data_IF_774132022150
#
_entry.id   IF_774132022150
#
_cell.length_a   1.000
_cell.length_b   1.000
_cell.length_c   1.000
_cell.angle_alpha   90.00
_cell.angle_beta   90.00
_cell.angle_gamma   90.00
#
_symmetry.space_group_name_H-M   'P 1'
#
loop_
_entity.id
_entity.type
_entity.pdbx_description
1 polymer ?
#
# COMPACT_ATOMS: atom_id res chain seq x y z
N UNK A 1 2.13 4.46 8.85
CA UNK A 1 1.61 3.20 9.37
C UNK A 1 3.01 2.38 9.82
N UNK A 2 3.64 1.50 11.11
CA UNK A 2 4.51 0.29 11.02
C UNK A 2 4.01 -0.75 10.50
N UNK A 3 5.00 -1.13 9.63
CA UNK A 3 4.71 -2.77 8.43
C UNK A 3 3.87 -3.57 10.05
N UNK A 4 4.66 -3.70 11.34
CA UNK A 4 3.83 -4.24 11.86
C UNK A 4 2.54 -4.23 12.16
N UNK A 5 1.80 -3.06 12.03
CA UNK A 5 0.82 -2.53 12.24
C UNK A 5 -0.17 -2.98 11.45
N UNK A 6 0.35 -3.06 10.24
CA UNK A 6 -0.48 -3.53 8.86
C UNK A 6 -0.42 -4.75 9.16
N UNK A 7 0.55 -5.89 9.38
CA UNK A 7 0.74 -7.57 9.90
C UNK A 7 -0.55 -7.45 11.09
N UNK A 8 -0.43 -6.77 12.21
CA UNK A 8 -1.25 -7.33 13.36
C UNK A 8 -2.84 -6.89 12.70
N UNK A 9 -3.31 -5.89 11.92
CA UNK A 9 -4.36 -5.58 11.70
C UNK A 9 -4.70 -6.60 10.53
N UNK A 10 -3.84 -7.16 9.92
CA UNK A 10 -4.43 -8.27 8.71
C UNK A 10 -4.66 -9.71 9.67
N UNK A 11 -3.75 -9.73 10.65
CA UNK A 11 -4.12 -10.99 11.35
C UNK A 11 -5.23 -11.20 11.67
N UNK A 12 -6.38 -10.02 12.51
CA UNK A 12 -6.79 -10.51 13.36
C UNK A 12 -8.49 -9.86 12.40
N UNK A 13 -8.34 -9.32 11.30
CA UNK A 13 -9.32 -8.97 10.43
C UNK A 13 -8.54 -8.47 8.53
N UNK A 14 -9.09 -9.73 7.82
CA UNK A 14 -8.18 -10.02 7.07
C UNK A 14 -8.55 -9.20 6.05
N UNK A 15 -7.83 -8.12 5.39
CA UNK A 15 -8.61 -6.94 4.26
C UNK A 15 -7.91 -5.94 4.99
N UNK A 16 -7.67 -5.73 6.01
CA UNK A 16 -7.44 -4.68 6.75
C UNK A 16 -6.42 -4.03 6.48
N UNK A 17 -5.07 -4.38 6.70
CA UNK A 17 -4.07 -4.43 5.97
C UNK A 17 -3.33 -3.82 4.43
N UNK A 18 -4.87 -3.70 4.05
CA UNK A 18 -4.46 -3.52 2.52
C UNK A 18 -5.08 -1.93 2.31
N UNK A 19 -6.04 -1.44 3.49
CA UNK A 19 -6.25 0.20 3.18
C UNK A 19 -5.21 1.21 2.79
N UNK A 20 -3.76 0.95 3.77
CA UNK A 20 -2.73 1.30 3.89
C UNK A 20 -2.21 2.01 2.35
N UNK A 21 -2.57 0.71 1.75
CA UNK A 21 -1.98 0.26 0.14
C UNK A 21 -2.43 1.08 -0.90
N UNK A 22 -3.95 1.99 -0.52
CA UNK A 22 -4.63 2.15 -1.08
C UNK A 22 -5.02 1.10 -2.20
N UNK A 23 -5.39 -0.22 -1.88
CA UNK A 23 -6.42 -1.30 -1.92
C UNK A 23 -7.52 -1.53 -1.04
N UNK A 24 -8.48 -0.58 -0.84
CA UNK A 24 -9.23 -0.05 0.12
C UNK A 24 -10.61 -1.42 -0.95
N UNK A 25 -10.74 -1.41 -1.92
CA UNK A 25 -12.31 -2.19 -2.10
C UNK A 25 -11.60 -3.94 -2.55
N UNK A 26 -10.03 -4.36 -2.34
CA UNK A 26 -10.05 -5.99 -2.84
C UNK A 26 -9.49 -5.90 -0.82
N UNK A 27 -9.56 -5.31 -0.30
CA UNK A 27 -9.33 -5.50 0.91
C UNK A 27 -10.78 -5.40 1.86
N UNK A 28 -11.67 -4.90 1.40
CA UNK A 28 -13.22 -4.82 1.65
C UNK A 28 -14.03 -5.90 1.47
N UNK A 29 -13.72 -6.51 -0.24
CA UNK A 29 -14.10 -7.39 -0.38
C UNK A 29 -13.80 -9.05 0.62
N UNK A 30 -12.44 -9.09 0.25
CA UNK A 30 -11.96 -10.05 1.18
C UNK A 30 -12.33 -10.19 3.11
N UNK A 31 -12.45 -9.01 3.45
CA UNK A 31 -12.92 -8.97 4.95
C UNK A 31 -14.32 -9.65 4.65
N UNK A 32 -15.38 -9.06 3.61
CA UNK A 32 -16.87 -9.55 3.50
C UNK A 32 -16.84 -11.10 3.82
N UNK A 33 -16.20 -11.18 2.45
CA UNK A 33 -15.84 -12.88 2.29
C UNK A 33 -15.59 -13.60 3.41
N UNK A 34 -14.25 -13.41 4.40
CA UNK A 34 -13.87 -14.04 5.47
C UNK A 34 -15.20 -13.81 6.28
N UNK A 35 -15.93 -13.02 6.46
CA UNK A 35 -16.53 -12.43 7.87
C UNK A 35 -18.10 -13.55 7.34
N UNK A 36 -18.63 -13.31 5.87
CA UNK A 36 -19.77 -14.08 5.53
C UNK A 36 -19.49 -15.58 5.65
N UNK A 37 -18.18 -16.60 5.47
CA UNK A 37 -17.79 -17.52 6.25
C UNK A 37 -17.63 -17.83 7.12
N UNK A 38 -16.92 -17.23 8.02
CA UNK A 38 -17.02 -17.72 9.54
C UNK A 38 -18.11 -17.65 10.37
N UNK A 39 -18.93 -16.42 9.92
CA UNK A 39 -20.43 -16.42 10.25
C UNK A 39 -20.91 -17.85 10.16
N UNK A 40 -21.27 -18.45 8.88
CA UNK A 40 -21.51 -19.55 8.31
C UNK A 40 -20.83 -20.96 8.85
N UNK A 41 -20.19 -20.72 9.12
CA UNK A 41 -19.24 -22.01 9.86
C UNK A 41 -19.46 -22.27 11.47
N UNK A 42 -19.79 -20.84 11.79
CA UNK A 42 -19.94 -20.45 13.44
C UNK A 42 -21.40 -21.37 13.64
N UNK A 43 -22.11 -20.58 12.67
CA UNK A 43 -23.81 -21.28 12.56
C UNK A 43 -23.95 -22.44 12.55
N UNK A 44 -23.21 -23.14 11.48
CA UNK A 44 -23.20 -24.76 10.93
C UNK A 44 -22.71 -25.74 11.93
N UNK A 45 -21.73 -24.79 12.98
CA UNK A 45 -21.04 -25.84 13.71
C UNK A 45 -21.70 -26.06 15.64
N UNK A 46 -22.27 -24.55 15.68
CA UNK A 46 -22.55 -24.40 17.14
C UNK A 46 -23.95 -24.09 16.94
N UNK A 47 -24.44 -23.11 16.27
CA UNK A 47 -25.87 -22.45 16.46
C UNK A 47 -27.16 -23.37 15.73
N UNK A 48 -26.78 -23.96 15.12
CA UNK A 48 -27.92 -25.03 13.91
C UNK A 48 -27.58 -25.93 13.29
N UNK A 49 -26.55 -26.77 13.76
CA UNK A 49 -25.91 -27.84 13.20
C UNK A 49 -26.63 -29.31 12.53
N UNK A 50 -28.21 -29.18 12.62
CA UNK A 50 -29.23 -29.94 11.76
C UNK A 50 -29.44 -28.95 10.50
N UNK A 51 -29.72 -27.76 10.97
CA UNK A 51 -29.99 -26.79 9.71
C UNK A 51 -29.21 -26.76 8.86
N UNK A 52 -27.74 -27.00 8.57
CA UNK A 52 -26.66 -26.59 7.37
C UNK A 52 -26.26 -27.81 7.61
N UNK A 53 -26.23 -28.25 6.22
CA UNK A 53 -25.57 -29.01 5.44
C UNK A 53 -24.02 -28.82 5.89
N UNK A 54 -23.43 -30.20 6.39
CA UNK A 54 -22.08 -30.21 6.91
C UNK A 54 -21.00 -30.44 5.77
N UNK A 55 -21.13 -30.47 5.05
CA UNK A 55 -20.43 -29.96 3.12
C UNK A 55 -20.52 -28.90 2.98
N UNK A 56 -21.59 -27.83 3.53
CA UNK A 56 -21.47 -26.21 3.60
C UNK A 56 -20.78 -25.32 4.51
N UNK A 57 -20.64 -26.01 5.48
CA UNK A 57 -20.02 -25.37 7.03
C UNK A 57 -18.32 -25.58 6.73
N UNK A 58 -18.26 -27.43 6.24
CA UNK A 58 -16.74 -27.53 5.64
C UNK A 58 -16.24 -26.62 4.86
N UNK A 59 -16.70 -26.73 3.58
CA UNK A 59 -16.55 -25.29 2.32
C UNK A 59 -16.61 -24.03 2.69
N UNK A 60 -17.71 -23.62 3.72
CA UNK A 60 -17.47 -22.09 4.47
C UNK A 60 -15.57 -22.04 5.32
N UNK A 61 -15.52 -22.99 5.88
CA UNK A 61 -14.28 -22.86 6.53
C UNK A 61 -12.83 -22.94 5.91
N UNK A 62 -13.26 -23.31 4.29
CA UNK A 62 -11.93 -23.70 3.02
C UNK A 62 -11.92 -22.59 3.05
N UNK A 63 -12.86 -22.23 2.38
CA UNK A 63 -12.90 -20.52 2.11
C UNK A 63 -12.45 -19.24 2.37
N UNK A 64 -12.66 -19.65 4.32
CA UNK A 64 -12.45 -18.49 5.15
C UNK A 64 -10.62 -18.62 5.60
N UNK A 65 -10.75 -20.12 5.15
CA UNK A 65 -8.81 -20.41 5.14
C UNK A 65 -8.23 -19.39 4.43
N UNK A 66 -8.50 -19.81 3.05
CA UNK A 66 -7.99 -19.75 1.83
C UNK A 66 -8.46 -18.09 1.35
N UNK A 67 -9.27 -17.11 2.05
CA UNK A 67 -9.50 -15.79 1.66
C UNK A 67 -8.38 -15.08 2.93
N UNK A 68 -8.14 -15.60 3.85
CA UNK A 68 -6.96 -15.29 4.89
C UNK A 68 -5.66 -15.10 4.07
N UNK A 69 -5.56 -16.79 3.87
CA UNK A 69 -4.34 -17.18 3.63
C UNK A 69 -3.92 -15.75 2.11
N UNK A 70 -5.05 -15.88 1.14
CA UNK A 70 -4.38 -14.60 0.02
C UNK A 70 -4.81 -13.42 0.56
N UNK A 71 -5.39 -12.88 1.85
CA UNK A 71 -4.64 -11.56 2.32
C UNK A 71 -3.50 -11.82 3.08
N UNK A 72 -2.79 -12.50 3.32
CA UNK A 72 -1.86 -12.31 3.58
C UNK A 72 -0.39 -12.53 2.88
N UNK A 73 -0.79 -13.30 1.59
CA UNK A 73 0.24 -13.43 0.63
C UNK A 73 0.18 -11.95 -0.04
N UNK A 74 -1.09 -11.23 -0.33
CA UNK A 74 -1.30 -9.87 -1.04
C UNK A 74 -1.05 -9.11 0.08
N UNK A 75 -0.70 -9.06 0.77
CA UNK A 75 0.27 -8.21 2.01
C UNK A 75 1.38 -8.08 1.89
N UNK A 76 1.81 -9.13 2.10
CA UNK A 76 3.30 -9.37 1.79
C UNK A 76 3.53 -8.88 0.02
N UNK A 77 3.29 -9.37 -0.54
CA UNK A 77 3.59 -9.02 -2.24
C UNK A 77 4.10 -7.84 -2.30
N UNK A 78 2.39 -7.02 -2.25
CA UNK A 78 2.12 -5.50 -2.22
C UNK A 78 3.27 -4.88 -1.41
N UNK A 79 3.61 -5.11 -0.29
CA UNK A 79 4.38 -4.18 0.81
C UNK A 79 5.86 -4.26 0.35
N UNK A 80 5.86 -5.54 0.01
CA UNK A 80 7.82 -5.97 -1.11
C UNK A 80 7.81 -4.93 -1.96
N UNK A 81 6.72 -4.74 -3.20
CA UNK A 81 6.56 -3.90 -4.06
C UNK A 81 6.25 -1.61 -3.71
N UNK A 82 5.95 -1.66 -2.67
CA UNK A 82 5.31 -0.42 -2.17
C UNK A 82 6.71 -0.32 -1.45
N UNK A 83 7.60 -0.84 -0.73
CA UNK A 83 9.06 -0.67 -0.12
C UNK A 83 10.30 -0.61 -1.19
N UNK A 84 10.18 -1.43 -2.12
CA UNK A 84 10.96 -1.21 -3.46
C UNK A 84 10.91 0.33 -4.07
N UNK A 85 9.51 0.58 -4.39
CA UNK A 85 9.16 2.11 -4.80
C UNK A 85 9.78 2.90 -3.93
N UNK A 86 9.48 2.95 -2.56
CA UNK A 86 9.84 3.87 -1.99
C UNK A 86 11.16 3.95 -1.61
N UNK A 87 12.39 2.93 -2.11
CA UNK A 87 13.51 3.40 -1.61
C UNK A 87 14.46 3.38 -3.16
N UNK A 88 13.42 3.21 -3.96
CA UNK A 88 14.02 4.11 -5.33
C UNK A 88 13.85 5.15 -5.19
N UNK A 89 12.57 6.03 -4.83
CA UNK A 89 11.97 7.17 -4.81
C UNK A 89 13.06 8.18 -3.57
N UNK A 90 13.51 7.38 -2.49
CA UNK A 90 14.68 8.08 -1.67
C UNK A 90 15.77 8.10 -2.53
N UNK A 91 16.28 7.53 -3.36
CA UNK A 91 17.63 7.42 -3.79
C UNK A 91 17.30 8.40 -4.51
N UNK A 92 16.32 8.71 -5.73
CA UNK A 92 16.19 9.64 -6.48
C UNK A 92 16.27 11.41 -5.94
N UNK A 93 15.28 11.03 -4.44
CA UNK A 93 15.81 12.59 -3.61
C UNK A 93 16.92 12.99 -3.32
N UNK A 94 17.45 11.80 -2.37
CA UNK A 94 19.17 12.00 -2.11
C UNK A 94 19.90 12.09 -3.26
N UNK A 95 19.91 12.12 -4.59
CA UNK A 95 20.67 12.06 -5.45
C UNK A 95 19.92 13.86 -6.07
N UNK A 96 19.00 14.05 -6.02
CA UNK A 96 18.58 15.49 -6.29
C UNK A 96 19.11 17.01 -5.53
N UNK A 97 19.17 16.11 -4.70
CA UNK A 97 19.55 16.96 -2.91
C UNK A 97 21.32 17.22 -3.37
N UNK A 98 21.77 16.29 -3.83
CA UNK A 98 23.24 16.35 -4.20
C UNK A 98 23.52 17.12 -5.45
N UNK A 99 22.57 17.01 -6.64
CA UNK A 99 22.84 17.41 -7.83
C UNK A 99 22.63 19.25 -7.11
N UNK A 100 21.84 19.19 -6.23
CA UNK A 100 21.53 20.83 -6.30
C UNK A 100 22.50 21.68 -5.37
N UNK A 101 23.16 21.19 -4.36
CA UNK A 101 24.17 21.53 -3.71
C UNK A 101 25.21 21.31 -4.50
N UNK A 102 25.36 20.91 -6.13
CA UNK A 102 26.89 21.03 -6.80
C UNK A 102 26.43 22.10 -7.82
N UNK A 103 25.19 22.80 -7.00
CA UNK A 103 24.75 23.67 -8.44
C UNK A 103 24.36 22.97 -9.88
N UNK A 104 24.09 21.91 -10.21
CA UNK A 104 23.33 21.05 -11.17
C UNK A 104 21.80 21.24 -11.16
N UNK A 105 21.22 22.31 -11.48
CA UNK A 105 19.52 21.97 -11.22
C UNK A 105 19.11 20.96 -11.91
N UNK A 106 19.96 21.01 -13.62
CA UNK A 106 19.02 20.63 -14.73
C UNK A 106 18.85 18.43 -14.23
N UNK A 107 20.18 17.90 -13.54
CA UNK A 107 20.20 16.60 -12.93
C UNK A 107 19.14 16.73 -11.93
N UNK A 108 19.39 17.77 -11.21
CA UNK A 108 17.99 18.05 -9.76
C UNK A 108 16.71 17.75 -10.03
N UNK A 109 16.58 18.20 -11.51
CA UNK A 109 15.29 18.24 -12.52
C UNK A 109 14.77 16.93 -12.32
N UNK A 110 15.75 16.18 -13.60
CA UNK A 110 15.27 14.62 -13.63
C UNK A 110 15.51 13.60 -12.62
N UNK A 111 16.14 13.91 -11.73
CA UNK A 111 15.99 13.09 -10.42
C UNK A 111 14.32 13.57 -9.84
N UNK A 112 14.18 14.62 -9.67
CA UNK A 112 12.86 14.81 -9.02
C UNK A 112 11.68 14.50 -10.31
N UNK A 113 11.34 14.59 -11.50
CA UNK A 113 10.83 14.31 -12.32
C UNK A 113 10.64 12.69 -12.19
N UNK A 114 11.92 11.65 -12.22
CA UNK A 114 11.92 10.32 -12.19
C UNK A 114 11.11 9.84 -10.82
N UNK A 115 11.28 10.68 -9.64
CA UNK A 115 10.74 10.01 -8.76
C UNK A 115 9.13 10.34 -8.29
N UNK A 116 8.97 12.00 -9.03
CA UNK A 116 7.63 11.68 -9.15
C UNK A 116 6.67 10.91 -9.94
N UNK A 117 7.36 10.25 -11.27
CA UNK A 117 6.63 9.29 -12.22
C UNK A 117 6.25 8.53 -11.38
N UNK A 118 7.47 7.50 -10.16
CA UNK A 118 6.95 6.28 -9.14
C UNK A 118 6.40 6.80 -8.42
N UNK A 119 6.32 8.56 -8.00
CA UNK A 119 4.81 8.30 -7.00
C UNK A 119 4.95 10.24 -6.83
N UNK A 120 4.03 10.68 -6.92
CA UNK A 120 3.78 12.01 -7.87
C UNK A 120 3.00 12.74 -5.99
N UNK A 121 2.41 11.65 -5.48
CA UNK A 121 1.84 12.62 -4.21
C UNK A 121 2.55 12.62 -3.09
N UNK A 122 3.97 12.34 -3.37
CA UNK A 122 5.01 12.30 -2.02
C UNK A 122 5.06 13.93 -1.95
N UNK A 123 4.76 14.08 -0.50
CA UNK A 123 5.32 15.62 -0.34
C UNK A 123 6.13 16.90 -0.54
N UNK A 124 7.68 14.91 -0.17
CA UNK A 124 9.27 15.93 -0.18
C UNK A 124 9.31 15.89 -1.86
N UNK A 125 9.15 15.56 -2.70
CA UNK A 125 9.20 15.51 -3.99
C UNK A 125 8.32 16.72 -4.52
N UNK A 126 7.22 16.99 -3.88
CA UNK A 126 6.64 18.09 -4.24
C UNK A 126 6.82 19.39 -3.85
N UNK A 127 7.94 19.54 -2.71
CA UNK A 127 7.86 21.04 -1.80
C UNK A 127 9.40 20.95 -2.44
N UNK A 128 10.46 20.15 -2.97
CA UNK A 128 11.38 20.12 -4.10
C UNK A 128 11.25 20.62 -5.27
N UNK A 129 10.27 20.40 -6.01
CA UNK A 129 9.56 20.61 -7.58
C UNK A 129 9.55 22.01 -7.12
N UNK A 130 8.81 22.17 -6.25
CA UNK A 130 7.88 23.53 -6.40
C UNK A 130 9.35 25.13 -5.82
N UNK A 131 10.43 24.30 -4.90
CA UNK A 131 11.52 25.01 -4.79
C UNK A 131 12.44 25.14 -5.87
N UNK A 132 13.09 24.35 -7.05
CA UNK A 132 13.12 24.00 -8.43
C UNK A 132 12.59 24.98 -9.11
N UNK A 133 11.16 25.54 -9.40
CA UNK A 133 10.51 26.06 -9.95
C UNK A 133 10.65 27.41 -9.57
N UNK A 134 10.74 27.30 -8.29
CA UNK A 134 10.94 29.10 -7.73
C UNK A 134 12.04 29.81 -8.27
N UNK A 135 13.40 29.22 -7.94
CA UNK A 135 14.60 29.22 -8.38
C UNK A 135 14.93 29.61 -9.96
N UNK A 136 14.11 28.85 -10.95
CA UNK A 136 14.08 29.20 -12.25
C UNK A 136 13.38 30.46 -12.87
N UNK A 137 12.71 30.82 -12.00
CA UNK A 137 12.10 31.99 -11.88
C UNK A 137 12.65 33.52 -11.82
N UNK A 138 13.42 33.29 -10.84
CA UNK A 138 14.14 34.10 -10.16
C UNK A 138 15.76 34.46 -11.44
N UNK A 139 16.46 33.48 -12.15
CA UNK A 139 17.09 33.72 -13.00
C UNK A 139 16.56 33.98 -14.12
N UNK A 140 15.54 34.13 -14.72
CA UNK A 140 14.60 34.71 -15.78
C UNK A 140 14.39 36.33 -15.70
N UNK A 141 14.38 37.00 -14.79
CA UNK A 141 13.94 38.12 -14.29
C UNK A 141 15.15 39.29 -13.81
N UNK A 142 16.38 38.82 -14.24
CA UNK A 142 17.19 39.81 -14.07
C UNK A 142 18.32 39.94 -15.09
N UNK A 143 17.66 41.15 -16.05
CA UNK A 143 18.20 40.96 -17.21
C UNK A 143 19.90 41.66 -17.31
#
# INVERSE_FOLDING_TARGET
MSRTTCMLLNLFVPGAGLAPIRREWLGLALALLFAVCVNLWIAGQWIAPLAIPHWLTVLALGLAIAGWGAAQILLVHLGRRHDAIQREVDSLVTRADRDLAASEPEGAAEALEAAAALDAERPDVIALLARLRDSRHDDGANP
#
